data_IF_739482714680
#
_entry.id   IF_739482714680
#
_cell.length_a   1.000
_cell.length_b   1.000
_cell.length_c   1.000
_cell.angle_alpha   90.00
_cell.angle_beta   90.00
_cell.angle_gamma   90.00
#
_symmetry.space_group_name_H-M   'P 1'
#
loop_
_entity.id
_entity.type
_entity.pdbx_description
1 polymer ?
#
# COMPACT_ATOMS: atom_id res chain seq x y z
N UNK A 1 19.16 -11.82 17.38
CA UNK A 1 18.39 -11.07 16.46
C UNK A 1 17.10 -10.34 16.51
N UNK A 2 17.71 -9.33 16.21
CA UNK A 2 16.32 -7.89 16.14
C UNK A 2 14.72 -8.34 15.42
N UNK A 3 14.19 -8.46 15.76
CA UNK A 3 12.92 -8.59 14.65
C UNK A 3 13.25 -7.56 13.64
N UNK A 4 13.21 -7.39 12.45
CA UNK A 4 12.75 -6.05 11.90
C UNK A 4 11.44 -5.55 12.36
N UNK A 5 11.50 -4.30 12.28
CA UNK A 5 10.06 -3.46 12.67
C UNK A 5 9.62 -2.53 11.32
N UNK A 6 7.97 -2.69 11.05
CA UNK A 6 7.80 -2.20 9.88
C UNK A 6 6.81 -0.72 10.16
N UNK A 7 6.67 -0.13 9.45
CA UNK A 7 5.22 0.90 9.29
C UNK A 7 5.07 0.74 7.96
N UNK A 8 3.18 0.76 7.71
CA UNK A 8 2.98 0.50 6.99
C UNK A 8 1.66 1.13 6.79
N UNK A 9 1.20 1.90 5.38
CA UNK A 9 -0.39 2.33 4.68
C UNK A 9 -0.83 1.36 4.30
N UNK A 10 -2.27 1.28 4.39
CA UNK A 10 -2.83 0.27 4.16
C UNK A 10 -4.58 1.14 3.85
N UNK A 11 -4.99 0.56 3.02
CA UNK A 11 -6.50 0.78 2.42
C UNK A 11 -8.00 0.22 2.47
N UNK A 12 -8.84 0.37 1.56
CA UNK A 12 -10.00 -0.99 1.88
C UNK A 12 -9.31 -1.67 0.86
N UNK A 13 -10.42 -2.65 0.59
CA UNK A 13 -10.43 -4.12 -0.05
C UNK A 13 -11.41 -3.37 -1.26
N UNK A 14 -11.32 -3.62 -2.30
CA UNK A 14 -12.00 -2.77 -3.33
C UNK A 14 -11.27 -1.55 -3.85
N UNK A 15 -10.33 -1.49 -3.80
CA UNK A 15 -9.81 0.00 -3.88
C UNK A 15 -10.00 0.39 -4.97
N UNK A 16 -10.36 1.77 -5.38
CA UNK A 16 -10.31 2.49 -6.36
C UNK A 16 -9.38 3.45 -6.30
N UNK A 17 -9.51 4.49 -7.49
CA UNK A 17 -8.54 5.50 -7.38
C UNK A 17 -8.15 6.25 -6.24
N UNK A 18 -9.31 6.78 -5.55
CA UNK A 18 -8.76 7.95 -4.04
C UNK A 18 -8.04 6.50 -3.31
N UNK A 19 -8.53 5.77 -3.06
CA UNK A 19 -7.44 5.17 -2.44
C UNK A 19 -6.42 5.00 -2.93
N UNK A 20 -6.00 4.41 -4.26
CA UNK A 20 -4.72 4.14 -4.40
C UNK A 20 -3.63 5.37 -4.77
N UNK A 21 -4.59 6.70 -5.28
CA UNK A 21 -4.20 8.04 -4.73
C UNK A 21 -3.71 8.32 -3.45
N UNK A 22 -4.45 8.01 -2.61
CA UNK A 22 -3.82 8.05 -1.13
C UNK A 22 -3.13 7.25 -0.88
N UNK A 23 -2.99 6.42 -0.83
CA UNK A 23 -1.73 4.86 -0.72
C UNK A 23 -0.66 6.18 -1.10
N UNK A 24 -0.59 6.63 -2.55
CA UNK A 24 0.57 7.06 -3.28
C UNK A 24 1.16 8.32 -2.26
N UNK A 25 0.29 9.11 -1.94
CA UNK A 25 -0.12 10.83 -0.95
C UNK A 25 0.83 10.54 0.43
N UNK A 26 0.20 9.51 0.92
CA UNK A 26 1.01 8.91 2.42
C UNK A 26 2.01 8.42 1.94
N UNK A 27 2.53 7.89 1.17
CA UNK A 27 3.94 6.99 0.84
C UNK A 27 4.81 8.37 0.53
N UNK A 28 4.09 9.67 0.03
CA UNK A 28 5.16 10.47 -0.24
C UNK A 28 5.37 11.63 1.06
N UNK A 29 4.81 11.52 1.99
CA UNK A 29 4.63 12.09 3.22
C UNK A 29 5.32 11.50 4.34
N UNK A 30 4.97 10.01 3.64
CA UNK A 30 5.98 9.24 5.01
C UNK A 30 7.37 8.35 4.80
N UNK A 31 8.33 8.92 4.35
CA UNK A 31 9.42 8.28 3.69
C UNK A 31 9.72 6.67 3.97
N UNK A 32 9.20 6.59 5.53
CA UNK A 32 10.05 5.08 5.74
C UNK A 32 8.64 4.33 6.38
N UNK A 33 8.07 4.20 5.55
CA UNK A 33 6.35 3.43 4.97
C UNK A 33 6.69 2.82 3.93
N UNK A 34 5.92 1.66 4.05
CA UNK A 34 5.35 0.55 2.98
C UNK A 34 4.33 0.68 2.76
N UNK A 35 4.13 1.23 1.40
CA UNK A 35 2.69 1.33 0.78
C UNK A 35 2.14 0.13 0.42
N UNK A 36 1.35 -0.73 1.23
CA UNK A 36 0.74 -1.94 0.57
C UNK A 36 -0.18 -1.99 -0.59
N UNK A 37 -0.23 -2.61 -1.30
CA UNK A 37 -1.86 -2.61 -2.23
C UNK A 37 -2.56 -3.53 -1.38
N UNK A 38 -3.80 -3.83 -1.83
CA UNK A 38 -5.18 -5.10 -0.94
C UNK A 38 -4.77 -6.18 -2.07
N UNK A 39 -6.12 -7.21 -1.42
CA UNK A 39 -5.47 -8.52 -2.73
C UNK A 39 -6.99 -8.04 -3.26
N UNK A 40 -7.86 -6.82 -3.39
CA UNK A 40 -8.67 -6.85 -3.85
C UNK A 40 -8.72 -5.61 -4.80
N UNK A 41 -8.42 -5.15 -6.03
CA UNK A 41 -8.48 -4.22 -6.55
C UNK A 41 -9.83 -3.76 -7.44
N UNK A 42 -10.49 -2.64 -7.37
CA UNK A 42 -11.52 -2.94 -8.12
C UNK A 42 -10.85 -3.24 -10.18
N UNK A 43 -11.82 -2.97 -10.94
CA UNK A 43 -11.33 -3.56 -12.40
C UNK A 43 -10.23 -2.45 -12.62
N UNK A 44 -11.13 -1.18 -12.38
CA UNK A 44 -10.04 -0.27 -13.02
C UNK A 44 -8.74 0.18 -13.13
N UNK A 45 -8.54 -0.05 -11.07
CA UNK A 45 -7.36 0.38 -10.39
C UNK A 45 -6.49 -0.74 -11.02
N UNK A 46 -7.09 -2.30 -11.24
CA UNK A 46 -6.55 -3.31 -11.57
C UNK A 46 -5.62 -2.84 -12.95
N UNK A 47 -6.54 -2.84 -14.14
CA UNK A 47 -6.31 -2.36 -15.54
C UNK A 47 -5.35 -1.55 -15.37
N UNK A 48 -5.39 -0.42 -14.63
CA UNK A 48 -4.58 0.69 -14.62
C UNK A 48 -2.71 -0.12 -14.41
N UNK A 49 -2.94 -0.76 -13.09
CA UNK A 49 -2.26 -0.81 -12.70
C UNK A 49 -0.93 -1.99 -13.31
N UNK A 50 -2.08 -3.29 -14.11
CA UNK A 50 -1.71 -3.68 -15.22
C UNK A 50 -0.38 -2.82 -16.25
N UNK A 51 -0.97 -1.82 -16.66
CA UNK A 51 0.01 -1.05 -17.54
C UNK A 51 1.21 -0.15 -16.76
N UNK A 52 1.02 0.36 -16.02
CA UNK A 52 1.73 1.61 -15.44
C UNK A 52 2.38 1.19 -13.76
N UNK A 53 1.97 0.08 -13.07
CA UNK A 53 2.77 -0.55 -11.70
C UNK A 53 4.12 -0.11 -11.38
N UNK A 54 4.84 -0.34 -12.19
CA UNK A 54 6.82 -0.14 -12.27
C UNK A 54 7.15 1.08 -11.97
N UNK A 55 5.67 2.52 -12.06
CA UNK A 55 6.08 3.57 -11.77
C UNK A 55 5.64 4.44 -10.28
N UNK A 56 5.11 3.59 -10.06
CA UNK A 56 4.92 3.41 -8.34
C UNK A 56 5.50 2.60 -7.35
N UNK A 57 5.60 3.20 -5.82
CA UNK A 57 6.47 2.35 -4.88
C UNK A 57 5.70 1.21 -4.09
N UNK A 58 4.75 0.55 -4.91
CA UNK A 58 3.50 0.20 -4.14
C UNK A 58 4.38 -1.43 -3.94
N UNK A 59 3.71 -2.45 -2.62
CA UNK A 59 4.31 -3.81 -2.69
C UNK A 59 2.80 -4.63 -2.81
N UNK A 60 3.02 -5.55 -3.08
CA UNK A 60 1.51 -6.10 -3.17
C UNK A 60 1.69 -7.07 -1.34
N UNK A 61 0.85 -7.15 -0.95
CA UNK A 61 0.75 -7.94 0.58
C UNK A 61 1.17 -9.12 0.62
N UNK A 62 1.43 -9.95 -0.60
CA UNK A 62 2.09 -11.38 -0.13
C UNK A 62 3.51 -10.90 -0.58
N UNK A 63 4.17 -9.74 -0.88
CA UNK A 63 5.52 -9.58 -1.16
C UNK A 63 5.75 -8.49 0.10
N UNK A 64 5.14 -8.14 1.40
CA UNK A 64 5.51 -7.60 2.47
C UNK A 64 6.72 -8.31 3.56
N UNK A 65 7.59 -7.37 3.57
CA UNK A 65 8.24 -7.86 4.10
C UNK A 65 8.05 -8.61 5.65
N UNK A 66 8.90 -9.73 5.75
CA UNK A 66 8.65 -10.36 7.25
C UNK A 66 9.29 -9.40 8.57
N UNK A 67 8.41 -9.09 9.63
CA UNK A 67 8.91 -8.60 10.57
C UNK A 67 7.25 -8.05 11.47
N UNK A 68 7.60 -7.27 12.70
CA UNK A 68 6.70 -6.20 13.01
C UNK A 68 6.31 -5.57 12.23
N UNK A 69 5.37 -5.17 12.92
CA UNK A 69 4.16 -4.11 11.67
C UNK A 69 4.43 -3.28 13.51
N UNK A 70 4.78 -1.95 13.37
CA UNK A 70 4.40 -1.09 14.57
C UNK A 70 3.81 -0.13 14.48
N UNK A 71 3.31 0.63 13.32
CA UNK A 71 2.46 1.24 12.81
C UNK A 71 1.57 1.20 11.39
N UNK A 72 0.34 1.49 11.48
CA UNK A 72 -0.39 1.61 10.59
C UNK A 72 -0.95 3.16 10.44
N UNK A 73 -0.76 3.10 8.61
CA UNK A 73 -1.41 4.23 8.34
C UNK A 73 -2.48 3.94 7.40
N UNK A 74 -4.02 4.32 8.07
CA UNK A 74 -4.82 3.91 6.90
C UNK A 74 -5.43 5.36 6.34
N UNK A 75 -5.60 4.96 5.13
CA UNK A 75 -6.27 5.67 4.15
C UNK A 75 -7.33 5.53 3.34
N UNK A 76 -8.47 6.19 2.92
CA UNK A 76 -9.61 6.30 2.22
C UNK A 76 -10.42 5.12 3.18
N UNK A 77 -10.34 4.69 3.87
CA UNK A 77 -11.33 3.92 4.74
C UNK A 77 -11.24 4.27 6.67
N UNK A 78 -12.36 3.83 7.20
CA UNK A 78 -12.79 3.51 8.78
C UNK A 78 -12.48 2.38 9.49
#
# INVERSE_FOLDING_TARGET
MTAQTHSVILTHEHTDFDALASLLGAALLFSDTIPVLPYQLNRNVSEFLALYRNQFPFVEAKELPRGQVAQVILVDTR
#
